data_IF_308917273515
#
_entry.id   IF_308917273515
#
_cell.length_a   1.000
_cell.length_b   1.000
_cell.length_c   1.000
_cell.angle_alpha   90.00
_cell.angle_beta   90.00
_cell.angle_gamma   90.00
#
_symmetry.space_group_name_H-M   'P 1'
#
loop_
_entity.id
_entity.type
_entity.pdbx_description
1 polymer ?
#
# COMPACT_ATOMS: atom_id res chain seq x y z
N UNK A 1 11.42 -1.13 2.30
CA UNK A 1 12.19 -2.43 2.64
C UNK A 1 13.58 -1.80 2.40
N UNK A 2 14.19 -3.12 2.37
CA UNK A 2 15.99 -2.84 2.23
C UNK A 2 16.55 -3.74 1.61
N UNK A 3 15.56 -4.49 0.50
CA UNK A 3 16.05 -4.89 -0.97
C UNK A 3 15.48 -6.36 -0.52
N UNK A 4 15.79 -7.26 -1.48
CA UNK A 4 15.72 -9.04 -1.66
C UNK A 4 16.52 -9.70 -1.76
N UNK A 5 16.44 -10.38 -1.15
CA UNK A 5 17.89 -11.60 -1.04
C UNK A 5 17.29 -12.80 -1.27
N UNK A 6 17.77 -13.92 -2.63
CA UNK A 6 17.82 -15.36 -2.38
C UNK A 6 17.99 -15.93 -0.90
N UNK A 7 16.86 -16.96 -1.07
CA UNK A 7 16.33 -17.75 0.29
C UNK A 7 16.89 -19.19 -0.15
N UNK A 8 16.90 -19.65 -1.24
CA UNK A 8 17.44 -21.01 -1.80
C UNK A 8 18.48 -21.18 -3.09
N UNK A 9 19.69 -19.88 -2.73
CA UNK A 9 20.70 -19.63 -2.51
C UNK A 9 21.66 -20.73 -2.01
N UNK A 10 23.02 -20.76 -2.42
CA UNK A 10 23.95 -21.28 -1.35
C UNK A 10 24.35 -20.34 0.02
N UNK A 11 24.14 -18.84 -0.65
CA UNK A 11 24.60 -17.78 0.74
C UNK A 11 23.76 -16.25 0.10
N UNK A 12 23.40 -15.94 0.86
CA UNK A 12 22.52 -14.78 0.99
C UNK A 12 23.13 -13.58 1.27
N UNK A 13 24.52 -14.02 0.99
CA UNK A 13 25.54 -12.34 0.89
C UNK A 13 25.72 -11.91 -0.43
N UNK A 14 25.76 -10.71 -0.75
CA UNK A 14 24.96 -10.28 -2.00
C UNK A 14 26.82 -10.04 -3.09
N UNK A 15 27.50 -10.42 -2.61
CA UNK A 15 28.90 -10.85 -3.63
C UNK A 15 28.41 -12.07 -4.49
N UNK A 16 27.71 -12.92 -4.36
CA UNK A 16 27.52 -13.90 -4.72
C UNK A 16 26.22 -14.25 -5.92
N UNK A 17 25.39 -13.10 -5.74
CA UNK A 17 24.45 -12.47 -7.10
C UNK A 17 24.30 -11.29 -7.03
N UNK A 18 24.63 -10.42 -6.60
CA UNK A 18 24.91 -9.01 -7.25
C UNK A 18 26.03 -8.43 -7.77
N UNK A 19 26.15 -7.88 -8.88
CA UNK A 19 26.79 -6.57 -9.33
C UNK A 19 27.55 -5.28 -8.71
N UNK A 20 26.32 -5.37 -7.51
CA UNK A 20 26.04 -3.70 -6.94
C UNK A 20 27.01 -3.52 -5.56
N UNK A 21 28.26 -4.52 -5.71
CA UNK A 21 29.50 -4.44 -4.76
C UNK A 21 29.47 -4.36 -3.16
N UNK A 22 27.86 -4.39 -2.94
CA UNK A 22 27.58 -3.83 -1.20
C UNK A 22 28.70 -3.68 -0.05
N UNK A 23 29.29 -5.10 -0.16
CA UNK A 23 30.09 -4.78 0.85
C UNK A 23 31.53 -4.31 0.12
N UNK A 24 31.58 -3.79 -1.11
CA UNK A 24 33.01 -3.28 -1.75
C UNK A 24 33.27 -4.54 -2.76
N UNK A 25 33.40 -5.36 -2.89
CA UNK A 25 33.70 -6.55 -3.85
C UNK A 25 32.37 -7.54 -4.39
N UNK A 26 32.70 -8.12 -5.40
CA UNK A 26 31.78 -8.93 -5.80
C UNK A 26 32.41 -10.32 -6.85
N UNK A 27 31.94 -11.31 -6.70
CA UNK A 27 32.20 -12.44 -7.44
C UNK A 27 31.01 -12.76 -8.91
N UNK A 28 30.05 -12.02 -8.60
CA UNK A 28 28.95 -12.11 -9.85
C UNK A 28 29.68 -11.15 -10.99
N UNK A 29 29.23 -12.40 -11.84
CA UNK A 29 28.99 -11.88 -13.18
C UNK A 29 28.13 -10.99 -13.65
N UNK A 30 27.01 -11.37 -13.01
CA UNK A 30 25.29 -11.01 -13.19
C UNK A 30 24.47 -10.89 -12.37
N UNK A 31 23.27 -10.20 -11.67
CA UNK A 31 22.77 -10.20 -11.40
C UNK A 31 21.60 -11.23 -11.18
N UNK A 32 21.52 -12.21 -9.99
CA UNK A 32 21.19 -13.41 -10.21
C UNK A 32 19.40 -13.22 -10.02
N UNK A 33 18.78 -11.84 -9.62
CA UNK A 33 17.76 -11.64 -8.71
C UNK A 33 17.09 -10.01 -9.29
N UNK A 34 16.12 -10.11 -8.80
CA UNK A 34 15.66 -8.44 -8.58
C UNK A 34 15.98 -8.25 -6.95
N UNK A 35 16.61 -7.03 -6.93
CA UNK A 35 17.10 -7.34 -5.60
C UNK A 35 16.08 -5.97 -4.82
N UNK A 36 15.73 -4.74 -5.93
CA UNK A 36 15.22 -3.74 -5.16
C UNK A 36 13.62 -4.07 -6.18
N UNK A 37 12.66 -4.17 -5.73
CA UNK A 37 11.08 -4.30 -6.04
C UNK A 37 10.20 -2.53 -5.33
N UNK A 38 10.27 -1.39 -6.21
CA UNK A 38 9.65 -0.62 -5.40
C UNK A 38 8.04 -0.53 -4.62
N UNK A 39 8.02 0.06 -3.82
CA UNK A 39 6.82 -0.75 -2.78
C UNK A 39 5.84 1.50 -3.28
N UNK A 40 4.58 0.39 -3.08
CA UNK A 40 3.42 1.74 -4.22
C UNK A 40 2.50 1.58 -3.06
N UNK A 41 1.93 2.73 -2.57
CA UNK A 41 1.13 3.26 -1.49
C UNK A 41 -0.16 4.13 -2.35
N UNK A 42 -1.12 3.87 -2.21
CA UNK A 42 -2.25 4.30 -2.60
C UNK A 42 -2.66 5.47 -1.84
N UNK A 43 -3.49 5.96 -2.38
CA UNK A 43 -4.79 7.33 -1.83
C UNK A 43 -5.23 7.54 -0.60
N UNK A 44 -5.49 8.26 0.25
CA UNK A 44 -5.48 8.16 1.54
C UNK A 44 -5.95 6.85 2.15
N UNK A 45 -4.06 6.63 2.26
CA UNK A 45 -3.42 5.53 3.25
C UNK A 45 -3.35 6.10 4.92
N UNK A 46 -3.53 5.54 6.02
CA UNK A 46 -3.32 5.86 6.83
C UNK A 46 -1.95 4.03 7.10
N UNK A 47 -0.84 4.78 7.66
CA UNK A 47 0.32 3.87 8.22
C UNK A 47 0.45 4.85 9.76
N UNK A 48 0.84 3.39 10.73
CA UNK A 48 0.69 3.63 12.01
C UNK A 48 2.17 3.82 12.51
N UNK A 49 2.40 3.93 13.96
CA UNK A 49 3.73 4.39 14.16
C UNK A 49 4.55 2.93 13.85
N UNK A 50 5.87 2.93 13.22
CA UNK A 50 7.04 1.89 13.27
C UNK A 50 6.38 0.75 12.25
N UNK A 51 5.75 0.86 11.50
CA UNK A 51 5.52 0.27 10.61
C UNK A 51 6.54 -0.06 9.69
N UNK A 52 6.77 -1.38 9.38
CA UNK A 52 7.67 -2.22 8.35
C UNK A 52 7.22 -2.58 6.90
N UNK A 53 7.69 -1.75 6.02
CA UNK A 53 7.19 -2.14 4.76
C UNK A 53 7.69 -2.95 3.80
N UNK A 54 7.70 -4.42 3.51
CA UNK A 54 8.33 -4.88 2.64
C UNK A 54 8.75 -4.51 1.07
N UNK A 55 9.88 -4.92 0.40
CA UNK A 55 9.98 -4.59 -0.99
C UNK A 55 8.73 -5.04 -1.77
N UNK A 56 8.68 -4.33 -2.63
CA UNK A 56 7.54 -4.91 -3.73
C UNK A 56 5.64 -4.57 -3.40
N UNK A 57 5.91 -4.69 -2.21
CA UNK A 57 3.97 -4.46 -1.39
C UNK A 57 3.53 -3.42 -1.97
N UNK A 58 2.34 -3.53 -2.47
CA UNK A 58 1.11 -2.39 -2.64
C UNK A 58 0.02 -2.16 -1.85
N UNK A 59 0.18 -1.17 -1.23
CA UNK A 59 -0.65 -0.90 -0.34
C UNK A 59 -1.90 -0.27 -0.93
N UNK A 60 -3.20 -0.50 -1.12
CA UNK A 60 -4.18 -0.10 -1.81
C UNK A 60 -4.32 1.09 -1.25
N UNK A 61 -5.58 1.85 -2.09
CA UNK A 61 -6.23 3.33 -1.64
C UNK A 61 -7.29 2.87 -0.05
N UNK A 62 -7.19 4.30 0.76
CA UNK A 62 -8.38 3.91 2.11
C UNK A 62 -7.67 3.15 3.00
N UNK A 63 -6.35 1.94 2.80
CA UNK A 63 -5.96 1.14 3.77
C UNK A 63 -5.68 1.79 5.14
N UNK A 64 -5.58 1.16 5.94
CA UNK A 64 -5.24 1.38 7.19
C UNK A 64 -4.16 0.43 7.73
N UNK A 65 -3.20 0.35 8.13
CA UNK A 65 -2.09 -0.30 8.50
C UNK A 65 -1.71 0.34 10.34
N UNK A 66 -2.26 -1.03 10.92
CA UNK A 66 -1.79 -0.78 12.55
C UNK A 66 -0.45 -0.50 12.70
N UNK A 67 -0.29 0.39 13.72
CA UNK A 67 0.94 -0.15 14.36
C UNK A 67 2.09 -0.92 14.56
N UNK A 68 3.55 -0.57 14.79
CA UNK A 68 4.09 -2.01 14.86
C UNK A 68 4.27 -3.08 13.67
N UNK A 69 3.51 -3.25 12.83
CA UNK A 69 2.51 -4.03 11.80
C UNK A 69 4.05 -4.57 10.52
N UNK A 70 4.64 -5.63 10.18
CA UNK A 70 5.33 -5.71 9.41
C UNK A 70 3.95 -6.60 8.15
N UNK A 71 4.45 -5.62 7.19
CA UNK A 71 3.40 -5.33 5.97
C UNK A 71 4.52 -6.17 5.04
N UNK A 72 4.30 -7.54 4.57
CA UNK A 72 4.86 -8.72 3.76
C UNK A 72 4.21 -9.20 2.55
N UNK A 73 2.94 -8.25 2.71
CA UNK A 73 1.95 -8.87 1.34
C UNK A 73 1.50 -7.70 0.79
N UNK A 74 0.56 -7.60 -0.77
CA UNK A 74 -0.16 -6.97 -0.82
C UNK A 74 -1.49 -6.65 0.28
N UNK A 75 -1.69 -5.29 0.44
CA UNK A 75 -3.11 -5.02 1.13
C UNK A 75 -4.02 -4.37 0.07
N UNK A 76 -5.09 -5.19 0.05
CA UNK A 76 -6.62 -4.35 -0.62
C UNK A 76 -7.23 -2.90 -0.07
N UNK A 77 -7.30 -2.48 -1.31
CA UNK A 77 -8.26 -1.11 -0.80
C UNK A 77 -8.88 -1.65 0.36
N UNK A 78 -9.00 -0.63 0.79
CA UNK A 78 -9.95 -0.29 2.34
C UNK A 78 -10.22 -1.40 3.33
N UNK A 79 -8.98 -2.01 3.31
CA UNK A 79 -8.88 -2.86 4.43
C UNK A 79 -7.82 -2.72 5.57
N UNK A 80 -8.29 -2.55 6.66
CA UNK A 80 -7.53 -2.47 8.36
C UNK A 80 -6.95 -3.59 8.18
N UNK A 81 -5.48 -3.72 8.50
CA UNK A 81 -4.90 -4.98 8.19
C UNK A 81 -3.45 -4.29 9.50
N UNK A 82 -3.34 -5.65 10.61
CA UNK A 82 -2.59 -5.41 11.23
C UNK A 82 -1.55 -6.62 11.31
N UNK A 83 -0.33 -6.26 12.68
CA UNK A 83 0.41 -7.48 13.04
C UNK A 83 1.31 -7.96 12.08
N UNK A 84 2.44 -8.77 12.82
CA UNK A 84 3.98 -9.56 12.26
C UNK A 84 3.42 -10.48 12.92
N UNK A 85 3.41 -11.75 11.31
CA UNK A 85 2.88 -11.04 10.16
C UNK A 85 2.01 -10.60 9.89
N UNK A 86 1.66 -9.55 8.93
CA UNK A 86 0.38 -8.37 8.64
C UNK A 86 -0.42 -9.66 8.48
N UNK A 87 -1.86 -9.27 8.62
CA UNK A 87 -2.93 -9.40 8.57
C UNK A 87 -4.47 -8.71 8.72
N UNK A 88 -5.24 -8.98 7.48
CA UNK A 88 -6.38 -8.33 7.39
C UNK A 88 -7.25 -8.68 8.54
N UNK A 89 -8.20 -7.75 8.87
CA UNK A 89 -8.87 -7.65 10.23
C UNK A 89 -10.26 -7.72 10.01
N UNK A 90 -10.37 -6.53 9.12
CA UNK A 90 -12.05 -6.48 8.20
C UNK A 90 -11.26 -5.11 7.79
N UNK A 91 -12.60 -4.93 6.70
CA UNK A 91 -12.54 -3.92 5.72
C UNK A 91 -13.28 -2.75 5.96
N UNK A 92 -13.01 -1.28 6.23
CA UNK A 92 -14.02 -0.27 6.41
C UNK A 92 -15.42 -0.05 6.05
N UNK A 93 -15.46 -0.57 4.75
CA UNK A 93 -16.57 -0.71 4.52
C UNK A 93 -17.05 -1.70 3.49
N UNK A 94 -18.33 -2.26 3.23
CA UNK A 94 -18.48 -3.09 2.78
C UNK A 94 -18.45 -3.00 0.81
N UNK A 95 -18.54 -4.15 0.50
CA UNK A 95 -17.49 -4.40 -0.78
C UNK A 95 -18.50 -3.60 -1.85
N UNK A 96 -19.69 -3.35 -1.99
CA UNK A 96 -20.15 -2.09 -3.05
C UNK A 96 -20.26 -0.78 -2.43
N UNK A 97 -19.75 -0.56 -1.58
CA UNK A 97 -19.34 0.90 -1.18
C UNK A 97 -17.92 0.96 -1.33
N UNK A 98 -16.79 0.01 -1.28
CA UNK A 98 -15.53 -0.13 -1.77
C UNK A 98 -15.64 0.32 -3.27
N UNK A 99 -16.30 -0.02 -3.94
CA UNK A 99 -16.35 -0.15 -5.88
C UNK A 99 -16.06 1.31 -5.70
N UNK A 100 -17.43 1.57 -5.21
CA UNK A 100 -17.78 3.07 -5.29
C UNK A 100 -17.06 3.78 -5.34
N UNK A 101 -16.02 4.08 -4.00
CA UNK A 101 -15.21 5.03 -3.73
C UNK A 101 -13.90 4.84 -4.89
N UNK A 102 -13.85 3.58 -4.67
CA UNK A 102 -12.16 3.46 -5.71
C UNK A 102 -12.75 4.14 -6.82
N UNK A 103 -13.80 3.72 -7.52
CA UNK A 103 -14.85 4.50 -9.08
C UNK A 103 -14.31 6.06 -8.56
N UNK A 104 -15.39 6.96 -7.94
CA UNK A 104 -15.28 8.12 -7.77
C UNK A 104 -14.55 8.70 -7.83
N UNK A 105 -12.76 8.51 -6.83
CA UNK A 105 -11.42 8.71 -6.90
C UNK A 105 -11.59 10.28 -6.34
N UNK A 106 -12.42 10.56 -4.90
CA UNK A 106 -12.89 11.52 -4.56
C UNK A 106 -11.67 12.63 -4.21
N UNK A 107 -10.42 11.64 -3.60
CA UNK A 107 -9.24 12.29 -3.69
C UNK A 107 -8.41 13.30 -4.84
N UNK A 108 -9.44 13.67 -5.91
CA UNK A 108 -8.80 13.72 -7.32
C UNK A 108 -10.21 14.85 -7.31
N UNK A 109 -11.10 15.17 -6.26
CA UNK A 109 -11.76 16.40 -6.41
C UNK A 109 -11.53 17.35 -6.39
N UNK A 110 -12.21 18.74 -7.18
CA UNK A 110 -11.96 20.25 -6.94
C UNK A 110 -12.06 20.28 -5.28
N UNK A 111 -10.85 21.05 -5.03
CA UNK A 111 -10.99 21.90 -3.50
C UNK A 111 -12.10 22.30 -2.87
N UNK A 112 -13.22 22.81 -3.74
CA UNK A 112 -14.35 23.13 -3.84
C UNK A 112 -15.54 22.72 -3.36
N UNK A 113 -15.07 20.97 -3.37
CA UNK A 113 -15.58 19.78 -3.48
C UNK A 113 -15.24 18.79 -2.83
N UNK A 114 -14.27 18.82 -1.72
CA UNK A 114 -13.65 18.01 -1.01
C UNK A 114 -14.17 18.40 0.59
N UNK A 115 -15.20 19.88 0.58
CA UNK A 115 -16.08 20.53 1.58
C UNK A 115 -17.32 19.47 1.75
N UNK A 116 -16.87 18.35 0.94
CA UNK A 116 -18.18 17.61 1.32
C UNK A 116 -17.43 16.10 2.04
N UNK A 117 -17.02 15.98 1.86
CA UNK A 117 -15.45 14.56 2.85
C UNK A 117 -15.70 15.70 4.36
N UNK A 118 -15.96 16.47 4.38
CA UNK A 118 -16.12 17.03 6.13
C UNK A 118 -17.09 17.09 6.03
N UNK A 119 -18.61 17.51 5.70
CA UNK A 119 -19.70 17.77 5.92
C UNK A 119 -20.40 16.56 6.03
N UNK A 120 -19.89 15.48 5.09
CA UNK A 120 -20.89 13.93 5.05
C UNK A 120 -19.92 13.20 5.66
N UNK A 121 -18.76 13.54 6.73
CA UNK A 121 -17.70 12.86 7.17
C UNK A 121 -17.86 11.28 8.02
N UNK A 122 -19.11 11.54 8.71
CA UNK A 122 -20.31 10.05 8.91
C UNK A 122 -21.09 9.50 7.96
N UNK A 123 -21.81 9.83 7.40
CA UNK A 123 -22.68 9.70 6.00
C UNK A 123 -22.34 9.25 4.96
N UNK A 124 -21.13 8.08 4.57
CA UNK A 124 -20.70 7.91 3.74
C UNK A 124 -21.56 7.65 2.13
N UNK A 125 -22.32 6.78 2.49
CA UNK A 125 -23.84 6.83 1.47
C UNK A 125 -24.55 7.99 0.87
N UNK A 126 -24.60 9.08 1.52
CA UNK A 126 -25.07 10.92 1.36
C UNK A 126 -23.77 11.22 0.93
N UNK A 127 -22.95 11.12 1.42
CA UNK A 127 -21.33 11.59 0.47
C UNK A 127 -21.63 10.61 -1.06
N UNK A 128 -21.33 9.99 -1.11
CA UNK A 128 -21.70 9.40 -2.51
C UNK A 128 -22.37 9.59 -3.57
N UNK A 129 -23.29 9.71 -3.03
CA UNK A 129 -24.69 10.05 -4.25
C UNK A 129 -24.45 11.76 -4.70
N UNK A 130 -24.14 12.41 -3.29
CA UNK A 130 -24.02 14.09 -3.63
C UNK A 130 -22.27 14.47 -4.82
N UNK A 131 -21.62 13.61 -4.80
CA UNK A 131 -20.80 13.28 -5.96
C UNK A 131 -21.20 12.95 -6.83
N UNK A 132 -21.95 11.57 -6.93
CA UNK A 132 -22.59 11.49 -8.20
C UNK A 132 -22.97 12.46 -8.75
N UNK A 133 -24.15 12.66 -8.23
CA UNK A 133 -25.17 14.27 -8.70
C UNK A 133 -24.25 15.05 -9.37
N UNK A 134 -23.13 16.00 -8.24
CA UNK A 134 -22.49 16.97 -9.10
C UNK A 134 -21.04 16.03 -10.39
N UNK A 135 -21.09 14.78 -10.66
CA UNK A 135 -20.58 14.53 -11.79
C UNK A 135 -21.42 14.33 -13.24
N UNK A 136 -22.50 14.10 -12.30
CA UNK A 136 -23.92 13.87 -13.73
C UNK A 136 -23.84 15.27 -14.33
N UNK A 137 -23.33 16.36 -13.54
CA UNK A 137 -23.86 17.60 -14.60
C UNK A 137 -22.76 18.06 -15.54
#
# INVERSE_FOLDING_TARGET
GWGIHPTNGISTAPMFYSTLKQNGITLSKEDKIEELKPITIGNDVFIGMNVTILDGVTIGDGAIIGAGAVVNKDIPPYAIAVGNPIRIVKYRFEENVVKELLELKWWNLPEENLKLVEQYFWDINTFIQKIKELKQL
#
